data_IF_479533036409
#
_entry.id   IF_479533036409
#
_cell.length_a   1.000
_cell.length_b   1.000
_cell.length_c   1.000
_cell.angle_alpha   90.00
_cell.angle_beta   90.00
_cell.angle_gamma   90.00
#
_symmetry.space_group_name_H-M   'P 1'
#
loop_
_entity.id
_entity.type
_entity.pdbx_description
1 polymer ?
#
# COMPACT_ATOMS: atom_id res chain seq x y z
N UNK A 1 -17.85 -0.87 -16.10
CA UNK A 1 -18.11 -0.12 -14.80
C UNK A 1 -17.87 -1.60 -13.83
N UNK A 2 -17.11 -1.03 -13.04
CA UNK A 2 -16.71 -2.31 -12.09
C UNK A 2 -17.65 -1.46 -10.33
N UNK A 3 -18.55 -2.26 -10.13
CA UNK A 3 -19.69 -2.32 -9.04
C UNK A 3 -18.97 -2.22 -7.61
N UNK A 4 -18.12 -1.34 -6.88
CA UNK A 4 -17.67 -1.62 -6.28
C UNK A 4 -18.67 -1.55 -4.83
N UNK A 5 -18.82 -2.40 -4.02
CA UNK A 5 -20.09 -2.63 -3.06
C UNK A 5 -19.48 -2.03 -1.63
N UNK A 6 -19.81 -0.90 -1.69
CA UNK A 6 -19.33 0.38 -0.78
C UNK A 6 -20.53 -0.20 0.96
N UNK A 7 -19.74 -0.94 1.63
CA UNK A 7 -20.58 -1.20 3.20
C UNK A 7 -21.01 -0.24 4.12
N UNK A 8 -19.74 1.24 3.61
CA UNK A 8 -20.67 2.58 4.31
C UNK A 8 -20.66 3.32 3.94
N UNK A 9 -21.96 3.04 2.75
CA UNK A 9 -22.92 4.39 1.91
C UNK A 9 -22.68 5.69 2.89
N UNK A 10 -23.26 5.31 4.25
CA UNK A 10 -23.97 6.39 4.75
C UNK A 10 -22.49 7.60 5.10
N UNK A 11 -21.43 6.83 5.53
CA UNK A 11 -20.17 7.38 5.97
C UNK A 11 -19.95 8.94 4.69
N UNK A 12 -20.01 7.83 3.46
CA UNK A 12 -19.95 8.79 2.15
C UNK A 12 -20.82 9.60 2.45
N UNK A 13 -21.90 9.28 2.42
CA UNK A 13 -23.02 10.76 2.17
C UNK A 13 -22.15 11.80 3.05
N UNK A 14 -21.67 11.31 4.54
CA UNK A 14 -21.50 12.59 5.52
C UNK A 14 -20.44 13.35 4.91
N UNK A 15 -19.39 12.27 4.35
CA UNK A 15 -18.05 13.22 4.11
C UNK A 15 -18.57 14.22 2.96
N UNK A 16 -19.45 13.50 1.79
CA UNK A 16 -19.62 14.62 0.55
C UNK A 16 -20.58 15.82 1.24
N UNK A 17 -21.21 15.86 2.17
CA UNK A 17 -22.27 17.02 2.85
C UNK A 17 -21.27 17.90 3.51
N UNK A 18 -19.93 17.45 4.69
CA UNK A 18 -18.84 18.04 5.00
C UNK A 18 -18.41 18.57 4.05
N UNK A 19 -17.21 17.82 2.88
CA UNK A 19 -16.65 19.13 1.76
C UNK A 19 -17.78 19.81 1.01
N UNK A 20 -19.06 19.87 0.99
CA UNK A 20 -20.08 20.52 0.17
C UNK A 20 -20.00 21.71 1.06
N UNK A 21 -20.13 21.65 2.38
CA UNK A 21 -20.49 22.99 3.35
C UNK A 21 -18.99 23.44 3.09
N UNK A 22 -18.07 22.91 3.10
CA UNK A 22 -16.47 23.86 3.07
C UNK A 22 -16.62 24.75 2.07
N UNK A 23 -16.90 23.44 0.75
CA UNK A 23 -16.57 24.24 -0.94
C UNK A 23 -17.49 25.40 -0.77
N UNK A 24 -18.50 24.83 -0.61
CA UNK A 24 -19.72 25.53 -1.62
C UNK A 24 -20.14 24.93 -2.17
N UNK A 25 -19.85 23.93 -3.23
CA UNK A 25 -19.80 23.16 -4.03
C UNK A 25 -20.07 21.75 -3.69
N UNK A 26 -21.38 21.37 -4.38
CA UNK A 26 -21.46 19.55 -4.60
C UNK A 26 -20.81 19.36 -5.22
N UNK A 27 -19.64 18.28 -4.92
CA UNK A 27 -18.86 17.67 -5.27
C UNK A 27 -19.61 15.92 -5.79
N UNK A 28 -19.49 15.07 -6.66
CA UNK A 28 -20.04 14.01 -7.17
C UNK A 28 -19.15 12.80 -5.95
N UNK A 29 -20.32 11.68 -5.89
CA UNK A 29 -19.33 10.62 -5.35
C UNK A 29 -18.37 9.92 -5.76
N UNK A 30 -18.21 10.06 -7.44
CA UNK A 30 -17.16 9.06 -8.14
C UNK A 30 -16.05 10.38 -7.83
N UNK A 31 -15.78 11.57 -8.14
CA UNK A 31 -14.85 12.62 -7.66
C UNK A 31 -14.00 12.46 -6.47
N UNK A 32 -15.25 12.54 -5.61
CA UNK A 32 -14.47 11.96 -4.23
C UNK A 32 -13.78 10.71 -4.01
N UNK A 33 -14.75 9.93 -4.70
CA UNK A 33 -13.76 8.39 -4.49
C UNK A 33 -12.67 8.53 -5.51
N UNK A 34 -12.26 9.52 -6.53
CA UNK A 34 -11.46 9.56 -6.91
C UNK A 34 -10.05 9.88 -6.64
N UNK A 35 -10.65 11.48 -6.30
CA UNK A 35 -9.71 11.99 -5.07
C UNK A 35 -9.30 11.24 -3.89
N UNK A 36 -9.93 10.56 -3.26
CA UNK A 36 -9.77 9.66 -1.80
C UNK A 36 -8.63 8.88 -2.34
N UNK A 37 -9.11 8.03 -3.55
CA UNK A 37 -8.12 6.94 -3.87
C UNK A 37 -6.21 7.51 -4.32
N UNK A 38 -6.57 8.74 -4.83
CA UNK A 38 -4.90 9.94 -5.41
C UNK A 38 -4.49 10.52 -3.93
N UNK A 39 -5.01 10.48 -3.17
CA UNK A 39 -4.64 10.73 -1.53
C UNK A 39 -3.84 9.83 -0.94
N UNK A 40 -4.77 8.64 -0.85
CA UNK A 40 -4.21 7.27 0.02
C UNK A 40 -2.82 6.97 -1.22
N UNK A 41 -3.03 7.05 -2.20
CA UNK A 41 -2.19 6.42 -3.38
C UNK A 41 -0.67 7.47 -2.98
N UNK A 42 -0.83 8.83 -2.69
CA UNK A 42 0.44 9.22 -2.24
C UNK A 42 0.94 9.77 -1.19
N UNK A 43 -0.06 8.90 -0.11
CA UNK A 43 0.32 8.46 1.31
C UNK A 43 0.49 7.03 1.85
N UNK A 44 0.89 6.54 0.75
CA UNK A 44 0.65 4.33 0.40
C UNK A 44 1.19 4.13 2.21
N UNK A 45 2.31 4.91 2.30
CA UNK A 45 3.26 4.27 3.32
C UNK A 45 2.68 4.43 4.81
N UNK A 46 2.02 5.42 5.17
CA UNK A 46 0.93 5.65 6.26
C UNK A 46 -0.50 5.27 6.22
N UNK A 47 -0.75 4.75 5.07
CA UNK A 47 -2.09 4.23 4.88
C UNK A 47 -1.91 2.64 5.08
N UNK A 48 -0.65 1.94 5.00
CA UNK A 48 0.03 0.66 5.31
C UNK A 48 -0.17 0.49 6.40
N UNK A 49 0.90 1.24 7.29
CA UNK A 49 1.14 1.33 8.84
C UNK A 49 -0.42 1.43 9.54
N UNK A 50 -1.41 2.12 9.37
CA UNK A 50 -2.42 2.41 9.82
C UNK A 50 -4.08 1.87 9.83
N UNK A 51 -3.98 1.18 8.46
CA UNK A 51 -5.33 0.51 7.95
C UNK A 51 -4.62 -0.97 7.50
N UNK A 52 -3.89 -1.65 7.29
CA UNK A 52 -3.37 -2.82 7.02
C UNK A 52 -2.35 -3.55 7.87
N UNK A 53 -3.26 -4.61 8.52
CA UNK A 53 -2.82 -5.45 9.77
C UNK A 53 -1.08 -6.26 9.20
N UNK A 54 -0.41 -5.95 9.72
CA UNK A 54 0.63 -6.29 9.50
C UNK A 54 0.59 -7.95 9.47
N UNK A 55 1.26 -8.81 8.68
CA UNK A 55 1.60 -9.62 9.04
C UNK A 55 2.31 -10.29 10.61
N UNK A 56 1.85 -10.90 11.33
CA UNK A 56 2.46 -10.93 12.22
C UNK A 56 3.45 -11.99 12.32
N UNK A 57 4.56 -11.81 12.40
CA UNK A 57 6.01 -12.56 12.59
C UNK A 57 5.66 -13.66 13.21
N UNK A 58 4.84 -14.79 12.93
CA UNK A 58 5.01 -16.02 13.67
C UNK A 58 5.77 -16.54 13.83
N UNK A 59 6.23 -17.36 14.88
CA UNK A 59 7.46 -18.19 14.87
C UNK A 59 7.70 -19.60 13.62
N UNK A 60 6.51 -19.99 12.79
CA UNK A 60 6.18 -21.02 11.96
C UNK A 60 7.01 -20.00 10.61
N UNK A 61 6.68 -18.32 10.43
CA UNK A 61 7.21 -18.30 9.66
C UNK A 61 8.76 -17.81 9.63
N UNK A 62 8.98 -16.82 10.91
CA UNK A 62 10.64 -17.35 11.50
C UNK A 62 11.30 -18.52 11.09
N UNK A 63 11.02 -19.34 11.59
CA UNK A 63 11.80 -20.98 10.89
C UNK A 63 11.90 -21.08 9.52
N UNK A 64 10.57 -20.88 9.11
CA UNK A 64 10.32 -21.15 7.50
C UNK A 64 11.61 -20.30 6.63
N UNK A 65 11.92 -18.95 7.27
CA UNK A 65 12.60 -18.18 6.40
C UNK A 65 14.05 -18.80 6.94
N UNK A 66 13.73 -18.63 7.92
CA UNK A 66 15.37 -19.84 8.49
C UNK A 66 16.12 -21.16 7.48
N UNK A 67 14.79 -21.45 7.26
CA UNK A 67 15.19 -22.63 6.36
C UNK A 67 15.35 -22.35 4.67
N UNK A 68 14.68 -21.06 4.75
CA UNK A 68 14.66 -20.42 2.65
C UNK A 68 16.17 -19.92 3.03
N UNK A 69 16.94 -19.84 4.20
CA UNK A 69 18.31 -18.56 4.08
C UNK A 69 19.05 -20.02 2.77
N UNK A 70 19.52 -19.94 1.96
CA UNK A 70 20.66 -20.86 1.24
C UNK A 70 21.44 -19.83 0.99
N UNK A 71 22.84 -20.81 1.68
CA UNK A 71 24.17 -20.39 1.35
C UNK A 71 24.58 -20.74 -0.07
N UNK A 72 23.79 -19.63 -0.74
CA UNK A 72 24.34 -19.67 -2.25
C UNK A 72 26.02 -19.07 -2.30
N UNK A 73 26.42 -19.73 -3.47
CA UNK A 73 27.80 -19.99 -3.23
C UNK A 73 28.02 -18.72 -4.74
N UNK A 74 28.64 -17.47 -4.12
CA UNK A 74 29.07 -16.75 -5.38
C UNK A 74 29.55 -16.81 -6.29
N UNK A 75 29.27 -16.83 -7.10
CA UNK A 75 29.79 -17.15 -8.50
C UNK A 75 30.92 -16.41 -8.89
N UNK A 76 30.87 -15.27 -8.54
CA UNK A 76 32.18 -14.29 -9.06
C UNK A 76 32.61 -13.54 -7.44
N UNK A 77 33.76 -14.52 -6.84
CA UNK A 77 34.34 -14.02 -5.56
C UNK A 77 35.32 -12.55 -5.43
N UNK A 78 35.68 -12.74 -6.26
CA UNK A 78 36.41 -11.79 -6.95
C UNK A 78 35.88 -10.18 -6.91
N UNK A 79 34.66 -9.85 -7.58
CA UNK A 79 34.23 -8.98 -7.46
C UNK A 79 32.46 -8.68 -6.91
N UNK A 80 32.04 -7.61 -6.44
CA UNK A 80 30.79 -7.72 -5.94
C UNK A 80 29.47 -7.34 -6.86
N UNK A 81 28.63 -8.09 -6.55
CA UNK A 81 27.55 -8.45 -7.35
C UNK A 81 27.06 -7.08 -7.65
N UNK A 82 27.20 -6.15 -7.55
CA UNK A 82 27.22 -4.55 -7.81
C UNK A 82 28.11 -4.08 -8.88
N UNK A 83 29.34 -4.57 -8.99
CA UNK A 83 30.30 -4.55 -10.39
C UNK A 83 30.18 -5.18 -11.37
N UNK A 84 29.55 -6.13 -11.08
CA UNK A 84 29.27 -7.17 -11.82
C UNK A 84 27.95 -6.94 -13.16
N UNK A 85 26.98 -6.18 -11.96
CA UNK A 85 25.51 -6.18 -12.97
C UNK A 85 26.19 -4.43 -13.22
N UNK A 86 26.14 -3.32 -12.20
CA UNK A 86 26.17 -2.24 -12.86
C UNK A 86 27.11 -1.63 -13.62
N UNK A 87 28.60 -2.39 -13.67
CA UNK A 87 29.87 -2.37 -14.45
C UNK A 87 30.14 -1.07 -14.39
N UNK A 88 30.43 -0.59 -12.75
CA UNK A 88 30.89 0.59 -12.47
C UNK A 88 32.36 0.03 -12.53
#
# INVERSE_FOLDING_TARGET
>A
MANVKLNNKSLLEKLQAEITLKLGKKMSQQELLDKSIEFTYNRLNEFFIENIDKPTLTNDFIEKLKESASDAPLYHSEKSDDEVIYKL
#
